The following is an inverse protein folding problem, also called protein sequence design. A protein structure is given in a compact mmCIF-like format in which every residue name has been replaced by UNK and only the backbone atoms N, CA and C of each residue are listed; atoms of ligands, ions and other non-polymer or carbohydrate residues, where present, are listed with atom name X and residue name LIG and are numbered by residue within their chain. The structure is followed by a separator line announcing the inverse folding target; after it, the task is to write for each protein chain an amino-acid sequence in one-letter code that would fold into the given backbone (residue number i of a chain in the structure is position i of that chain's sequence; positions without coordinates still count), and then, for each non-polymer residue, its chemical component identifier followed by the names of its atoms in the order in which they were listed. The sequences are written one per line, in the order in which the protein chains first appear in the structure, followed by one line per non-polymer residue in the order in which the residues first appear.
data_IF_773056029642
#
_entry.id   IF_773056029642
#
_cell.length_a   1.000
_cell.length_b   1.000
_cell.length_c   1.000
_cell.angle_alpha   90.00
_cell.angle_beta   90.00
_cell.angle_gamma   90.00
#
_symmetry.space_group_name_H-M   'P 1'
#
loop_
_entity.id
_entity.type
_entity.pdbx_description
1 polymer ?
#
# COMPACT_ATOMS: atom_id res chain seq x y z
N UNK A 1 16.20 -3.73 5.10
CA UNK A 1 15.91 -2.48 3.93
C UNK A 1 14.76 -2.45 3.80
N UNK A 2 14.41 -1.20 3.30
CA UNK A 2 12.88 -0.34 3.13
C UNK A 2 12.99 -0.53 1.23
N UNK A 3 11.46 -1.41 0.85
CA UNK A 3 11.43 -1.34 -0.41
C UNK A 3 10.31 -0.53 -1.48
N UNK A 4 9.68 0.00 -1.89
CA UNK A 4 8.72 0.55 -2.43
C UNK A 4 8.06 0.00 -3.31
N UNK A 5 6.65 -0.29 -3.00
CA UNK A 5 5.70 -0.81 -3.82
C UNK A 5 4.55 -0.17 -4.43
N UNK A 6 4.03 -0.03 -5.97
CA UNK A 6 3.36 0.91 -6.25
C UNK A 6 1.56 0.54 -6.28
N UNK A 7 2.01 -0.68 -5.69
CA UNK A 7 -0.04 -1.50 -5.76
C UNK A 7 -0.36 -2.31 -4.29
N UNK A 8 -1.32 -2.24 -3.95
CA UNK A 8 -2.00 -2.83 -2.51
C UNK A 8 -2.82 -3.85 -3.03
N UNK A 9 -2.09 -4.78 -3.50
CA UNK A 9 -2.90 -6.20 -3.63
C UNK A 9 -2.51 -7.59 -3.16
N UNK A 10 -2.89 -8.45 -3.13
CA UNK A 10 -2.41 -9.89 -2.79
C UNK A 10 -0.97 -10.49 -3.50
N UNK A 11 -0.95 -9.79 -4.25
CA UNK A 11 0.82 -10.02 -4.79
C UNK A 11 1.81 -9.18 -4.59
N UNK A 12 1.18 -8.17 -3.64
CA UNK A 12 2.29 -7.67 -2.46
C UNK A 12 2.97 -8.78 -1.45
N UNK A 13 1.80 -9.19 -0.98
CA UNK A 13 1.32 -10.59 0.16
C UNK A 13 2.56 -11.22 -0.02
N UNK A 14 2.68 -12.06 -1.75
CA UNK A 14 3.89 -13.07 -2.24
C UNK A 14 4.90 -12.52 -2.69
N UNK A 15 5.00 -11.32 -2.66
CA UNK A 15 6.63 -10.43 -2.74
C UNK A 15 7.09 -9.92 -1.31
N UNK A 16 6.47 -10.26 -0.51
CA UNK A 16 6.77 -10.07 1.08
C UNK A 16 7.64 -11.07 1.39
N UNK A 17 7.46 -12.43 1.07
CA UNK A 17 8.16 -13.86 1.41
C UNK A 17 9.46 -13.54 0.79
N UNK A 18 9.28 -12.85 -0.93
CA UNK A 18 10.95 -13.05 -1.40
C UNK A 18 11.46 -12.10 -0.44
N UNK A 19 10.67 -10.61 -0.20
CA UNK A 19 11.58 -9.44 -0.12
C UNK A 19 12.08 -9.92 0.89
N UNK A 20 11.45 -10.93 2.13
CA UNK A 20 11.99 -11.52 3.52
C UNK A 20 13.62 -12.36 3.33
N UNK A 21 13.51 -13.44 2.68
CA UNK A 21 14.70 -13.93 2.06
C UNK A 21 15.98 -13.15 1.62
N UNK A 22 15.80 -11.67 0.83
CA UNK A 22 16.37 -10.63 0.54
C UNK A 22 16.98 -9.75 1.63
N UNK A 23 16.42 -9.93 3.05
CA UNK A 23 16.55 -9.00 4.27
C UNK A 23 16.01 -8.14 3.93
N UNK A 24 14.96 -7.74 3.39
CA UNK A 24 14.08 -6.77 3.81
C UNK A 24 12.91 -6.48 5.17
N UNK A 25 12.97 -5.71 5.85
CA UNK A 25 11.71 -5.61 7.12
C UNK A 25 10.78 -4.75 6.43
N UNK A 26 10.70 -3.72 5.74
CA UNK A 26 10.05 -2.86 5.67
C UNK A 26 9.37 -3.09 4.22
N UNK A 27 8.23 -2.42 3.77
CA UNK A 27 7.69 -2.56 2.67
C UNK A 27 6.62 -0.80 2.40
N UNK A 28 7.37 0.49 1.81
CA UNK A 28 6.29 1.36 2.12
C UNK A 28 5.38 1.05 0.62
N UNK A 29 4.37 1.24 0.67
CA UNK A 29 3.04 1.25 -0.30
C UNK A 29 2.47 2.83 -0.26
N UNK A 30 1.74 2.67 -1.80
CA UNK A 30 0.77 3.77 -2.55
C UNK A 30 0.05 4.43 -1.25
N UNK A 31 -0.65 5.67 -1.36
CA UNK A 31 -1.60 5.81 -1.02
C UNK A 31 -2.71 5.17 -0.81
N UNK A 32 -3.44 5.29 0.24
CA UNK A 32 -4.66 3.86 0.16
C UNK A 32 -5.36 4.80 0.74
N UNK A 33 -5.99 5.48 0.74
CA UNK A 33 -7.05 6.70 0.97
C UNK A 33 -7.67 7.12 -0.31
N UNK A 34 -8.94 7.07 -0.29
CA UNK A 34 -9.98 7.48 -1.23
C UNK A 34 -9.66 8.64 -1.85
N UNK A 35 -9.80 8.78 -3.26
CA UNK A 35 -8.68 9.82 -4.11
C UNK A 35 -9.29 10.04 -5.30
N UNK A 36 -9.40 11.31 -6.17
CA UNK A 36 -9.97 11.58 -7.30
C UNK A 36 -9.95 9.94 -8.37
N UNK A 37 -11.05 9.92 -9.21
CA UNK A 37 -10.85 8.90 -10.61
C UNK A 37 -10.01 9.11 -11.04
N UNK A 38 -9.00 8.64 -11.36
CA UNK A 38 -8.32 8.91 -12.89
C UNK A 38 -7.22 8.24 -12.84
N UNK A 39 -6.57 7.56 -14.44
CA UNK A 39 -5.58 6.60 -14.12
C UNK A 39 -4.19 7.11 -13.82
N UNK A 40 -4.07 8.40 -13.82
CA UNK A 40 -2.27 9.13 -13.73
C UNK A 40 -2.01 8.67 -12.27
N UNK A 41 -0.75 8.61 -12.23
CA UNK A 41 -0.31 7.84 -11.07
C UNK A 41 -0.34 8.77 -9.90
N UNK A 42 -0.26 10.08 -9.92
CA UNK A 42 -0.36 10.99 -9.20
C UNK A 42 -1.66 11.35 -8.35
N UNK A 43 -2.49 10.45 -9.31
CA UNK A 43 -3.97 10.58 -8.27
C UNK A 43 -4.09 9.87 -6.74
N UNK A 44 -2.83 9.31 -7.03
CA UNK A 44 -2.80 8.55 -5.42
C UNK A 44 -2.86 9.62 -4.49
N UNK A 45 -1.97 10.97 -4.82
CA UNK A 45 -1.77 12.00 -3.94
C UNK A 45 -3.12 13.18 -3.83
N UNK A 46 -4.24 12.66 -3.98
CA UNK A 46 -4.94 14.10 -4.64
C UNK A 46 -6.48 13.37 -3.49
N UNK A 47 -6.56 13.04 -1.92
CA UNK A 47 -7.53 12.83 -1.30
C UNK A 47 -8.74 13.31 -1.22
N UNK A 48 -9.95 12.40 -1.66
CA UNK A 48 -11.48 12.78 -1.09
C UNK A 48 -11.59 12.45 0.27
N UNK A 49 -11.46 11.89 0.81
CA UNK A 49 -11.90 11.24 2.33
C UNK A 49 -10.37 9.68 2.71
N UNK A 50 -10.64 9.66 3.55
CA UNK A 50 -10.00 8.37 4.74
C UNK A 50 -9.99 7.42 4.36
N UNK A 51 -11.55 7.27 3.78
CA UNK A 51 -12.13 5.50 3.55
C UNK A 51 -10.77 5.00 2.36
N UNK A 52 -10.94 3.41 3.05
CA UNK A 52 -9.65 2.80 2.62
C UNK A 52 -10.00 1.84 1.37
N UNK A 53 -10.35 2.82 0.51
CA UNK A 53 -10.95 2.41 -0.89
C UNK A 53 -10.12 3.30 -2.56
N UNK A 54 -9.26 2.61 -2.85
CA UNK A 54 -8.34 3.05 -3.70
C UNK A 54 -8.53 2.81 -5.47
N UNK A 55 -7.98 3.67 -6.52
CA UNK A 55 -7.87 2.29 -8.05
C UNK A 55 -6.78 1.39 -7.41
N UNK A 56 -5.84 1.61 -6.05
CA UNK A 56 -4.87 0.51 -5.40
C UNK A 56 -5.64 -1.00 -4.85
N UNK A 57 -6.71 -0.66 -4.41
CA UNK A 57 -7.59 -1.92 -3.79
C UNK A 57 -8.70 -1.49 -2.51
N UNK A 58 -8.77 -2.05 -1.61
CA UNK A 58 -9.89 -1.99 -0.53
C UNK A 58 -9.03 -2.39 0.33
N UNK A 59 -10.10 -1.83 1.76
CA UNK A 59 -9.93 -1.54 3.25
C UNK A 59 -9.44 -3.74 3.22
N UNK A 60 -10.44 -4.45 2.45
CA UNK A 60 -10.11 -6.02 2.43
C UNK A 60 -9.08 -6.32 1.70
N UNK A 61 -8.67 -6.20 0.97
CA UNK A 61 -7.04 -6.03 0.09
C UNK A 61 -5.82 -5.49 0.94
N UNK A 62 -6.27 -4.55 1.55
CA UNK A 62 -5.03 -4.14 2.30
C UNK A 62 -5.18 -5.01 3.54
N UNK A 63 -5.86 -4.78 4.41
CA UNK A 63 -5.99 -6.37 5.50
C UNK A 63 -5.43 -7.43 5.25
N UNK A 64 -5.46 -8.24 3.90
CA UNK A 64 -4.95 -9.23 3.14
C UNK A 64 -3.12 -9.08 3.15
N UNK A 65 -3.08 -7.94 2.70
CA UNK A 65 -1.66 -7.86 2.54
C UNK A 65 -0.73 -7.83 3.24
N UNK A 66 -1.40 -7.30 4.50
CA UNK A 66 -0.63 -6.60 5.48
C UNK A 66 -0.79 -7.75 6.68
N UNK A 67 -1.90 -8.94 6.70
CA UNK A 67 -1.52 -10.29 7.21
C UNK A 67 -0.33 -11.20 6.32
N UNK A 68 -0.79 -11.35 4.93
CA UNK A 68 0.91 -12.14 4.44
C UNK A 68 2.35 -11.48 4.62
N UNK A 69 2.24 -10.06 4.65
CA UNK A 69 3.68 -9.54 4.72
C UNK A 69 4.15 -9.72 6.51
N UNK A 70 3.34 -9.78 7.25
CA UNK A 70 3.39 -9.70 8.56
C UNK A 70 3.49 -11.38 9.39
N UNK A 71 3.41 -12.41 7.87
CA UNK A 71 3.99 -13.99 8.46
C UNK A 71 4.98 -14.33 7.71
N UNK A 72 5.72 -12.93 6.87
CA UNK A 72 7.00 -12.78 6.23
C UNK A 72 8.11 -12.30 6.98
N UNK A 73 7.26 -11.71 7.87
CA UNK A 73 7.90 -10.90 9.17
C UNK A 73 8.16 -9.55 8.42
N UNK A 74 7.96 -8.95 7.12
CA UNK A 74 8.19 -7.98 6.54
C UNK A 74 7.04 -6.96 6.92
N UNK A 75 6.99 -5.71 7.72
CA UNK A 75 6.11 -4.72 8.03
C UNK A 75 5.43 -3.90 6.71
N UNK A 76 4.84 -3.34 6.67
CA UNK A 76 3.77 -2.15 5.86
C UNK A 76 3.97 -0.58 6.29
N UNK A 77 4.57 -0.19 5.44
CA UNK A 77 4.58 1.30 5.85
C UNK A 77 3.63 1.69 4.82
N UNK A 78 2.66 2.46 5.39
CA UNK A 78 1.27 2.95 4.24
C UNK A 78 2.12 4.99 4.02
N UNK A 79 1.66 5.07 2.89
CA UNK A 79 2.11 6.74 2.44
C UNK A 79 0.57 7.34 2.90
N UNK A 80 0.44 8.40 3.42
CA UNK A 80 -0.50 9.05 3.81
C UNK A 80 -0.48 10.52 3.40
N UNK A 81 -1.31 11.34 2.91
CA UNK A 81 -1.30 12.50 2.52
C UNK A 81 -2.10 12.92 3.57
N UNK A 82 -1.48 14.09 3.94
CA UNK A 82 -2.12 15.13 5.97
C UNK A 82 -2.38 16.41 5.42
N UNK A 83 -1.11 16.45 4.21
CA UNK A 83 -0.91 18.01 4.18
C UNK A 83 -2.05 18.89 3.36
N UNK A 84 -2.32 18.09 2.10
CA UNK A 84 -3.99 18.84 1.20
C UNK A 84 -5.20 17.73 1.13
N UNK A 85 -6.11 18.10 0.74
CA UNK A 85 -7.09 17.15 0.26
C UNK A 85 -7.95 18.28 -1.22
N UNK A 86 -8.71 17.49 -1.78
CA UNK A 86 -9.54 17.76 -2.71
C UNK A 86 -10.85 18.19 -2.23
#
# INVERSE_FOLDING_TARGET
MLTRLHVIKNSVGRECVKLATLGYRYVQVSPVQEHIQASAWWTDYQPVSYLLQSKRGTRGDLSSMIKACNNARVSVIVDVVLNHSE
#
